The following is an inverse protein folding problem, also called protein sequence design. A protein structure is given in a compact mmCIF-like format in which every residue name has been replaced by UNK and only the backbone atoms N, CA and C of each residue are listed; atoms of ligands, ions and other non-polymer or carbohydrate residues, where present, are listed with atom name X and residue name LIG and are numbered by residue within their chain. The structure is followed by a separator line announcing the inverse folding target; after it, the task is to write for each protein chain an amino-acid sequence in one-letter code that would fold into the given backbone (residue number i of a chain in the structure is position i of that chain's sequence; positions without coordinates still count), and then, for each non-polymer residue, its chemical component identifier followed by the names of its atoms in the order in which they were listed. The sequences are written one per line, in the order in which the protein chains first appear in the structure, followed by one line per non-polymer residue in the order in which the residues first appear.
data_IF_218732574712
#
_entry.id   IF_218732574712
#
_cell.length_a   1.000
_cell.length_b   1.000
_cell.length_c   1.000
_cell.angle_alpha   90.00
_cell.angle_beta   90.00
_cell.angle_gamma   90.00
#
_symmetry.space_group_name_H-M   'P 1'
#
loop_
_entity.id
_entity.type
_entity.pdbx_description
1 polymer ?
#
# COMPACT_ATOMS: atom_id res chain seq x y z
N UNK A 1 -5.69 -20.00 -69.89
CA UNK A 1 -5.20 -19.11 -69.08
C UNK A 1 -6.13 -18.59 -67.89
N UNK A 2 -7.38 -18.92 -67.52
CA UNK A 2 -8.37 -18.10 -67.11
C UNK A 2 -8.22 -18.84 -65.91
N UNK A 3 -7.44 -20.04 -65.43
CA UNK A 3 -7.88 -21.00 -64.09
C UNK A 3 -7.01 -20.48 -62.79
N UNK A 4 -5.61 -20.59 -63.16
CA UNK A 4 -4.95 -20.18 -62.69
C UNK A 4 -4.40 -18.70 -61.98
N UNK A 5 -5.25 -17.62 -62.05
CA UNK A 5 -5.14 -16.23 -62.00
C UNK A 5 -6.14 -16.57 -60.67
N UNK A 6 -7.57 -17.00 -61.30
CA UNK A 6 -8.47 -17.05 -60.32
C UNK A 6 -8.02 -17.61 -58.65
N UNK A 7 -7.28 -18.72 -58.72
CA UNK A 7 -7.23 -19.24 -57.72
C UNK A 7 -5.39 -18.59 -56.79
N UNK A 8 -4.86 -17.82 -57.03
CA UNK A 8 -4.13 -16.89 -56.60
C UNK A 8 -4.71 -15.71 -56.19
N UNK A 9 -5.73 -14.81 -57.03
CA UNK A 9 -6.27 -14.22 -56.58
C UNK A 9 -7.11 -14.13 -55.35
N UNK A 10 -7.56 -15.57 -54.87
CA UNK A 10 -8.66 -16.08 -54.06
C UNK A 10 -7.83 -16.09 -52.55
N UNK A 11 -6.42 -16.93 -53.07
CA UNK A 11 -5.34 -17.07 -51.91
C UNK A 11 -5.31 -15.57 -51.33
N UNK A 12 -4.57 -14.53 -52.22
CA UNK A 12 -4.12 -13.24 -51.90
C UNK A 12 -5.44 -12.26 -51.05
N UNK A 13 -6.37 -12.71 -51.49
CA UNK A 13 -7.47 -11.91 -50.98
C UNK A 13 -7.81 -12.41 -49.53
N UNK A 14 -7.61 -14.00 -49.21
CA UNK A 14 -8.00 -13.97 -47.85
C UNK A 14 -6.81 -14.02 -47.18
N UNK A 15 -5.33 -14.24 -47.71
CA UNK A 15 -4.05 -13.69 -46.88
C UNK A 15 -4.43 -12.15 -46.80
N UNK A 16 -4.36 -11.18 -47.38
CA UNK A 16 -4.92 -9.99 -46.77
C UNK A 16 -5.59 -9.86 -45.91
N UNK A 17 -6.83 -10.11 -46.35
CA UNK A 17 -7.95 -10.60 -45.39
C UNK A 17 -7.60 -10.74 -43.86
N UNK A 18 -6.96 -12.10 -43.87
CA UNK A 18 -6.36 -12.51 -42.59
C UNK A 18 -5.52 -11.23 -41.83
N UNK A 19 -4.56 -10.90 -42.63
CA UNK A 19 -3.23 -10.07 -42.18
C UNK A 19 -3.93 -8.79 -41.54
N UNK A 20 -4.91 -8.44 -42.34
CA UNK A 20 -5.99 -6.62 -41.87
C UNK A 20 -6.55 -7.21 -40.80
N UNK A 21 -7.01 -8.20 -40.42
CA UNK A 21 -8.22 -8.70 -38.92
C UNK A 21 -6.88 -9.00 -37.71
N UNK A 22 -5.68 -9.37 -38.21
CA UNK A 22 -4.92 -9.60 -37.24
C UNK A 22 -3.77 -7.97 -36.77
N UNK A 23 -3.83 -7.45 -37.78
CA UNK A 23 -3.29 -6.04 -36.84
C UNK A 23 -4.29 -5.24 -36.77
N UNK A 24 -5.37 -5.29 -36.75
CA UNK A 24 -7.01 -4.69 -36.60
C UNK A 24 -7.17 -5.03 -35.24
N UNK A 25 -6.58 -6.19 -34.74
CA UNK A 25 -7.16 -6.94 -33.38
C UNK A 25 -5.83 -6.29 -32.76
N UNK A 26 -4.66 -6.63 -33.19
CA UNK A 26 -3.74 -6.43 -32.65
C UNK A 26 -3.66 -4.41 -32.28
N UNK A 27 -4.32 -3.77 -33.08
CA UNK A 27 -4.24 -2.24 -32.61
C UNK A 27 -5.13 -1.93 -32.03
N UNK A 28 -6.00 -2.64 -31.79
CA UNK A 28 -7.34 -2.83 -30.90
C UNK A 28 -7.30 -2.98 -29.05
N UNK A 29 -6.29 -4.07 -29.80
CA UNK A 29 -5.71 -4.93 -28.60
C UNK A 29 -4.96 -3.43 -27.77
N UNK A 30 -3.82 -3.35 -28.14
CA UNK A 30 -3.17 -1.79 -28.05
C UNK A 30 -4.02 -0.62 -27.49
N UNK A 31 -4.88 -0.35 -28.16
CA UNK A 31 -5.77 0.82 -27.64
C UNK A 31 -6.49 0.58 -26.55
N UNK A 32 -6.92 -0.63 -26.05
CA UNK A 32 -7.39 -0.90 -24.89
C UNK A 32 -6.09 -0.95 -23.86
N UNK A 33 -5.08 -1.68 -24.23
CA UNK A 33 -4.18 -1.22 -22.68
C UNK A 33 -3.72 0.06 -22.85
N UNK A 34 -3.58 1.14 -23.82
CA UNK A 34 -3.35 2.07 -23.57
C UNK A 34 -4.54 3.01 -22.52
N UNK A 35 -5.71 2.78 -23.28
CA UNK A 35 -6.94 3.62 -22.50
C UNK A 35 -7.24 2.43 -21.05
N UNK A 36 -6.66 1.39 -20.58
CA UNK A 36 -6.82 0.80 -19.60
C UNK A 36 -5.91 2.27 -18.20
N UNK A 37 -4.67 1.65 -18.79
CA UNK A 37 -3.52 2.43 -18.37
C UNK A 37 -3.94 3.74 -18.43
N UNK A 38 -4.07 4.42 -19.12
CA UNK A 38 -4.56 6.37 -18.83
C UNK A 38 -5.86 6.31 -18.36
N UNK A 39 -6.82 5.23 -17.75
CA UNK A 39 -7.68 5.28 -17.14
C UNK A 39 -7.13 5.11 -15.48
N UNK A 40 -6.07 4.06 -15.49
CA UNK A 40 -5.57 3.54 -14.11
C UNK A 40 -4.61 5.32 -13.86
N UNK A 41 -3.93 5.48 -14.69
CA UNK A 41 -3.15 7.10 -14.52
C UNK A 41 -3.94 7.79 -14.18
N UNK A 42 -5.25 8.06 -14.65
CA UNK A 42 -6.28 9.05 -14.19
C UNK A 42 -6.83 9.35 -12.94
N UNK A 43 -7.22 8.08 -12.36
CA UNK A 43 -7.69 7.27 -10.94
C UNK A 43 -6.85 7.82 -9.90
N UNK A 44 -5.23 7.57 -10.30
CA UNK A 44 -4.47 8.15 -9.50
C UNK A 44 -4.20 9.16 -9.50
N UNK A 45 -4.20 9.62 -10.47
CA UNK A 45 -3.78 11.42 -10.51
C UNK A 45 -4.73 12.29 -9.89
N UNK A 46 -5.74 11.70 -9.18
CA UNK A 46 -6.76 12.77 -8.90
C UNK A 46 -7.59 12.63 -7.22
N UNK A 47 -6.82 11.64 -6.55
CA UNK A 47 -6.85 11.71 -5.09
C UNK A 47 -6.21 12.61 -4.22
N UNK A 48 -6.28 13.65 -3.74
CA UNK A 48 -5.44 14.23 -2.40
C UNK A 48 -5.30 13.18 -1.33
N UNK A 49 -4.15 12.82 -0.89
CA UNK A 49 -3.78 11.96 0.33
C UNK A 49 -4.58 12.43 1.44
N UNK A 50 -5.70 12.56 1.46
CA UNK A 50 -6.40 12.45 2.98
C UNK A 50 -7.37 11.20 2.78
N UNK A 51 -7.59 10.84 4.33
CA UNK A 51 -7.67 9.43 4.62
C UNK A 51 -9.51 9.38 4.38
N UNK A 52 -10.38 10.19 4.00
CA UNK A 52 -11.78 9.90 3.50
C UNK A 52 -11.09 9.50 2.11
N UNK A 53 -10.54 10.17 1.48
CA UNK A 53 -10.27 9.41 0.40
C UNK A 53 -9.76 8.13 0.21
N UNK A 54 -8.29 7.94 0.82
CA UNK A 54 -8.01 6.60 1.31
C UNK A 54 -8.91 5.37 1.80
N UNK A 55 -9.57 6.15 2.43
CA UNK A 55 -10.78 4.96 3.20
C UNK A 55 -11.48 4.63 2.44
N UNK A 56 -12.26 5.06 1.50
CA UNK A 56 -13.24 4.58 0.52
C UNK A 56 -12.43 4.23 -0.81
N UNK A 57 -11.43 4.31 -0.56
CA UNK A 57 -10.59 3.38 -1.88
C UNK A 57 -10.36 2.11 -1.36
N UNK A 58 -9.50 2.19 -0.19
CA UNK A 58 -9.31 0.90 0.61
C UNK A 58 -9.88 0.15 1.15
N UNK A 59 -11.04 0.55 1.85
CA UNK A 59 -11.58 -0.64 2.24
C UNK A 59 -11.50 -0.07 3.92
N UNK A 60 -12.99 -0.59 4.39
CA UNK A 60 -13.16 -0.59 6.40
C UNK A 60 -12.74 -2.02 6.60
N UNK A 61 -11.52 -2.20 6.64
CA UNK A 61 -11.05 -3.87 6.66
C UNK A 61 -11.29 -3.58 8.37
N UNK A 62 -11.82 -4.56 8.90
CA UNK A 62 -11.90 -5.44 10.53
C UNK A 62 -12.08 -6.63 10.63
N UNK A 63 -11.27 -6.98 12.08
CA UNK A 63 -10.71 -8.29 12.11
C UNK A 63 -11.23 -8.57 13.63
N UNK A 64 -11.86 -7.76 14.08
CA UNK A 64 -12.65 -7.89 15.71
C UNK A 64 -11.62 -7.81 16.88
N UNK A 65 -10.61 -6.97 16.79
CA UNK A 65 -9.65 -7.15 17.71
C UNK A 65 -9.58 -5.96 18.50
N UNK A 66 -9.53 -5.71 19.88
CA UNK A 66 -8.89 -4.52 20.44
C UNK A 66 -7.65 -4.89 21.21
N UNK A 67 -6.77 -3.95 20.77
CA UNK A 67 -5.20 -4.41 21.10
C UNK A 67 -4.53 -2.94 21.74
N UNK A 68 -3.79 -3.10 22.13
CA UNK A 68 -2.34 -2.13 22.56
C UNK A 68 -0.86 -2.43 22.76
N UNK A 69 -0.35 -1.70 23.02
CA UNK A 69 1.28 -1.54 23.03
C UNK A 69 1.75 -2.54 23.68
N UNK A 70 2.61 -3.38 23.42
CA UNK A 70 2.87 -4.57 24.31
C UNK A 70 4.69 -3.44 24.84
N UNK A 71 3.86 -3.81 26.67
CA UNK A 71 4.89 -3.58 27.43
C UNK A 71 6.13 -4.71 27.82
N UNK A 72 7.27 -3.94 28.76
CA UNK A 72 8.39 -4.73 28.40
C UNK A 72 8.00 -6.27 29.49
N UNK A 73 7.13 -5.97 29.94
CA UNK A 73 6.63 -6.96 31.24
C UNK A 73 5.79 -7.98 30.06
N UNK A 74 5.47 -7.93 29.78
CA UNK A 74 4.26 -8.54 28.31
C UNK A 74 5.29 -9.10 27.34
N UNK A 75 6.32 -8.41 26.92
CA UNK A 75 7.59 -8.79 25.97
C UNK A 75 8.50 -10.19 26.76
N UNK A 76 8.61 -9.68 28.45
CA UNK A 76 9.49 -11.56 28.70
C UNK A 76 8.96 -11.80 28.70
N UNK A 77 7.08 -11.98 28.95
CA UNK A 77 6.44 -12.76 29.52
C UNK A 77 6.08 -13.90 28.41
N UNK A 78 5.99 -13.21 27.35
CA UNK A 78 6.12 -14.22 25.95
C UNK A 78 7.47 -14.06 25.24
N UNK A 79 8.42 -14.00 25.66
CA UNK A 79 9.82 -14.18 25.15
C UNK A 79 10.12 -13.57 23.72
N UNK A 80 9.73 -12.52 23.86
CA UNK A 80 9.97 -11.78 22.60
C UNK A 80 11.39 -11.07 23.23
N UNK A 81 12.63 -11.12 22.00
CA UNK A 81 13.66 -10.67 21.93
C UNK A 81 13.43 -8.59 22.01
N UNK A 82 12.34 -8.19 21.40
CA UNK A 82 12.21 -6.90 21.94
C UNK A 82 10.71 -6.34 22.31
N UNK A 83 10.43 -5.16 22.61
CA UNK A 83 8.98 -4.88 23.33
C UNK A 83 9.08 -4.08 21.72
N UNK A 84 7.72 -4.73 21.58
CA UNK A 84 7.36 -4.61 19.75
C UNK A 84 6.21 -5.63 19.63
N UNK A 85 5.26 -4.77 19.01
CA UNK A 85 4.01 -5.92 18.59
C UNK A 85 2.55 -5.15 18.70
N UNK A 86 1.47 -5.53 18.51
CA UNK A 86 0.40 -5.12 19.24
C UNK A 86 -0.42 -6.53 20.02
N UNK A 87 -0.32 -6.15 21.43
CA UNK A 87 -1.12 -7.09 22.22
C UNK A 87 -2.46 -6.88 22.20
N UNK A 88 -2.85 -8.55 22.09
CA UNK A 88 -4.47 -8.30 21.90
C UNK A 88 -4.93 -8.48 23.19
N UNK A 89 -6.52 -7.73 23.76
CA UNK A 89 -6.95 -7.18 25.13
C UNK A 89 -8.12 -7.72 24.83
N UNK A 90 -8.81 -7.83 23.71
CA UNK A 90 -10.25 -8.42 23.74
C UNK A 90 -10.49 -8.84 22.51
N UNK A 91 -11.32 -9.84 21.90
CA UNK A 91 -11.71 -10.61 20.47
C UNK A 91 -12.85 -10.09 20.20
N UNK A 92 -13.61 -9.63 19.81
CA UNK A 92 -15.14 -10.00 19.55
C UNK A 92 -15.92 -10.99 18.75
N UNK A 93 -16.75 -11.79 19.85
CA UNK A 93 -17.08 -13.16 19.19
C UNK A 93 -18.01 -12.88 18.35
N UNK A 94 -17.35 -14.25 17.30
CA UNK A 94 -18.08 -14.77 16.34
C UNK A 94 -17.11 -13.66 14.95
N UNK A 95 -15.99 -12.60 15.46
CA UNK A 95 -15.44 -11.77 14.27
C UNK A 95 -14.49 -13.31 13.63
N UNK A 96 -13.72 -11.64 12.33
CA UNK A 96 -12.34 -13.03 11.46
C UNK A 96 -11.58 -13.65 12.37
N UNK A 97 -10.95 -12.71 13.72
CA UNK A 97 -9.85 -12.82 14.86
C UNK A 97 -10.22 -13.94 15.44
N UNK A 98 -11.80 -14.19 15.76
CA UNK A 98 -12.39 -15.11 16.88
C UNK A 98 -12.43 -16.45 15.70
N UNK A 99 -12.86 -16.50 15.00
CA UNK A 99 -12.64 -17.76 13.68
C UNK A 99 -10.78 -18.20 13.74
N UNK A 100 -10.46 -17.47 13.45
CA UNK A 100 -8.74 -17.22 13.20
C UNK A 100 -8.34 -18.26 14.82
N UNK A 101 -8.83 -18.48 15.82
CA UNK A 101 -8.38 -18.72 17.17
C UNK A 101 -7.21 -17.83 17.88
N UNK A 102 -7.94 -16.13 17.41
CA UNK A 102 -6.56 -15.16 18.75
C UNK A 102 -7.61 -15.27 19.15
N UNK A 103 -6.60 -14.93 20.90
CA UNK A 103 -7.31 -14.66 22.10
C UNK A 103 -6.67 -13.88 22.58
N UNK A 104 -7.38 -13.20 23.74
CA UNK A 104 -6.94 -11.93 24.71
C UNK A 104 -5.16 -12.62 25.23
N UNK A 105 -4.28 -11.68 25.45
CA UNK A 105 -2.65 -12.00 25.56
C UNK A 105 -1.91 -11.87 24.73
N UNK A 106 -2.64 -12.76 23.26
CA UNK A 106 -1.78 -12.83 22.04
C UNK A 106 -1.20 -11.75 21.98
N UNK A 107 0.35 -11.98 21.06
CA UNK A 107 0.70 -10.35 20.26
C UNK A 107 1.03 -10.71 18.70
N UNK A 108 0.62 -10.16 18.22
CA UNK A 108 0.94 -9.69 16.94
C UNK A 108 1.76 -8.85 16.34
N UNK A 109 2.87 -9.70 15.77
CA UNK A 109 4.44 -9.21 15.54
C UNK A 109 4.33 -9.17 13.96
N UNK A 110 3.86 -9.39 12.98
CA UNK A 110 3.69 -9.29 12.04
C UNK A 110 2.28 -9.39 11.12
N UNK A 111 2.02 -8.41 10.02
CA UNK A 111 0.82 -8.57 8.94
C UNK A 111 1.29 -8.33 7.46
N UNK A 112 0.54 -9.50 6.99
CA UNK A 112 0.99 -10.16 5.22
C UNK A 112 2.70 -9.65 5.10
N UNK A 113 3.52 -10.10 6.05
CA UNK A 113 5.02 -10.22 6.36
C UNK A 113 6.04 -8.95 6.66
N UNK A 114 4.85 -7.79 6.41
CA UNK A 114 5.14 -6.68 7.35
C UNK A 114 5.47 -6.67 8.59
N UNK A 115 6.38 -6.16 9.32
CA UNK A 115 6.71 -6.30 10.69
C UNK A 115 5.80 -5.40 11.39
N UNK A 116 5.25 -5.64 12.36
CA UNK A 116 4.08 -4.51 13.32
C UNK A 116 5.36 -4.55 14.92
N UNK A 117 5.61 -3.65 15.03
CA UNK A 117 6.09 -2.66 16.05
C UNK A 117 5.01 -1.91 17.10
N UNK A 118 4.16 -1.20 16.54
CA UNK A 118 3.23 -0.53 17.16
C UNK A 118 2.06 -0.91 16.99
N UNK A 119 0.44 -0.62 17.45
CA UNK A 119 -0.61 -0.61 17.38
C UNK A 119 -0.69 0.11 16.10
N UNK A 120 -0.42 1.39 15.98
CA UNK A 120 -0.35 2.41 15.20
C UNK A 120 -0.29 1.40 13.48
N UNK A 121 1.01 0.84 13.65
CA UNK A 121 1.19 0.15 12.25
C UNK A 121 0.68 -0.87 12.05
N UNK A 122 0.23 -1.48 13.01
CA UNK A 122 -1.20 -2.86 12.33
C UNK A 122 -2.68 -2.43 12.03
N UNK A 123 -3.38 -0.63 12.97
CA UNK A 123 -4.48 -0.50 12.16
C UNK A 123 -4.21 0.34 10.83
N UNK A 124 -3.06 0.85 10.52
CA UNK A 124 -2.58 1.31 9.15
C UNK A 124 -2.63 0.36 8.28
N UNK A 125 -1.97 -1.11 8.66
CA UNK A 125 -1.81 -1.82 7.52
C UNK A 125 -3.13 -2.94 7.23
N UNK A 126 -4.15 -3.06 8.49
CA UNK A 126 -5.29 -3.00 8.38
C UNK A 126 -6.37 -2.21 7.45
N UNK A 127 -6.45 -1.12 7.75
CA UNK A 127 -6.70 -0.10 6.55
C UNK A 127 -6.39 -0.04 5.46
N UNK A 128 -4.84 -0.44 5.36
CA UNK A 128 -4.28 -0.66 3.66
C UNK A 128 -5.27 -1.91 3.31
N UNK A 129 -5.94 -2.69 4.03
CA UNK A 129 -6.36 -4.10 3.52
C UNK A 129 -8.00 -3.97 2.98
N UNK A 130 -7.81 -5.12 1.77
CA UNK A 130 -9.11 -4.83 1.34
C UNK A 130 -10.00 -6.09 2.05
N UNK A 131 -11.35 -6.11 2.37
CA UNK A 131 -12.24 -6.94 2.70
C UNK A 131 -12.51 -7.51 1.91
N UNK A 132 -12.76 -9.02 2.34
CA UNK A 132 -12.44 -10.56 1.10
C UNK A 132 -11.25 -10.65 0.72
N UNK A 133 -10.32 -9.81 1.07
CA UNK A 133 -8.88 -10.56 0.65
C UNK A 133 -8.24 -11.37 2.12
N UNK A 134 -7.87 -12.40 1.87
CA UNK A 134 -7.25 -13.23 2.91
C UNK A 134 -6.00 -12.39 3.60
N UNK A 135 -5.91 -11.79 4.48
CA UNK A 135 -4.33 -11.91 5.27
C UNK A 135 -3.72 -12.71 6.40
N UNK A 136 -2.39 -12.36 6.15
CA UNK A 136 -2.04 -13.21 6.76
C UNK A 136 -0.93 -12.43 8.12
N UNK A 137 -0.76 -13.14 9.50
CA UNK A 137 -0.71 -12.89 10.77
C UNK A 137 0.65 -13.81 11.45
N UNK A 138 1.56 -13.51 11.78
CA UNK A 138 2.52 -13.92 12.86
C UNK A 138 1.79 -13.47 14.35
N UNK A 139 1.36 -14.09 14.75
CA UNK A 139 0.88 -13.90 16.53
C UNK A 139 1.88 -14.90 16.93
N UNK A 140 2.30 -14.72 18.36
CA UNK A 140 3.10 -15.30 19.19
C UNK A 140 1.71 -15.44 21.05
N UNK A 141 1.91 -16.61 20.98
CA UNK A 141 0.86 -17.41 21.61
C UNK A 141 1.76 -18.02 22.79
N UNK A 142 2.07 -17.44 24.07
CA UNK A 142 2.77 -17.89 25.18
C UNK A 142 4.02 -17.81 24.23
N UNK A 143 4.87 -19.06 24.04
CA UNK A 143 6.44 -19.50 24.36
C UNK A 143 6.46 -19.83 22.74
N UNK A 144 5.82 -19.58 21.73
CA UNK A 144 5.83 -20.37 20.47
C UNK A 144 4.56 -18.85 19.67
N UNK A 145 5.14 -19.32 18.56
CA UNK A 145 4.78 -18.23 17.08
C UNK A 145 3.92 -18.78 16.24
N UNK A 146 2.80 -18.61 15.49
CA UNK A 146 2.31 -19.05 14.61
C UNK A 146 1.90 -18.14 13.62
N UNK A 147 1.34 -18.93 12.59
CA UNK A 147 0.97 -17.99 11.22
C UNK A 147 -0.62 -18.07 11.27
N UNK A 148 -1.39 -17.28 11.37
CA UNK A 148 -2.68 -17.28 11.20
C UNK A 148 -3.28 -16.79 9.91
N UNK A 149 -4.19 -17.30 9.53
CA UNK A 149 -5.00 -16.70 7.77
C UNK A 149 -6.82 -16.27 8.71
N UNK A 150 -6.68 -15.03 8.00
CA UNK A 150 -7.66 -14.07 8.36
C UNK A 150 -8.17 -13.51 7.14
N UNK A 151 -9.56 -13.62 7.40
CA UNK A 151 -10.89 -13.36 5.92
C UNK A 151 -11.07 -11.83 6.91
N UNK A 152 -10.48 -10.63 6.70
CA UNK A 152 -10.89 -9.27 7.18
C UNK A 152 -12.56 -8.63 6.38
N UNK A 153 -13.51 -8.38 7.14
CA UNK A 153 -14.56 -8.15 6.44
C UNK A 153 -14.77 -6.58 7.17
N UNK A 154 -15.73 -6.33 6.49
CA UNK A 154 -16.53 -4.73 6.38
C UNK A 154 -16.69 -4.57 8.06
N UNK A 155 -16.01 -3.33 8.67
CA UNK A 155 -16.70 -3.20 9.96
C UNK A 155 -18.12 -2.83 10.23
N UNK A 156 -19.10 -3.89 11.09
CA UNK A 156 -20.28 -3.78 11.70
C UNK A 156 -20.58 -2.01 11.37
N UNK A 157 -21.96 -1.27 11.23
CA UNK A 157 -21.94 0.08 11.36
C UNK A 157 -22.61 0.19 13.01
N UNK A 158 -22.59 -0.86 13.53
CA UNK A 158 -23.20 -0.55 15.04
C UNK A 158 -22.26 -0.33 15.86
N UNK A 159 -20.92 -0.47 15.34
CA UNK A 159 -19.66 -0.30 16.48
C UNK A 159 -19.11 1.18 16.48
N UNK A 160 -18.76 1.97 17.35
CA UNK A 160 -18.35 3.01 17.63
C UNK A 160 -16.98 3.53 16.29
N UNK A 161 -17.42 4.38 15.48
CA UNK A 161 -15.68 4.39 14.70
C UNK A 161 -14.75 5.60 15.54
N UNK A 162 -13.78 4.84 15.69
CA UNK A 162 -12.76 5.78 16.25
C UNK A 162 -11.92 6.75 15.42
N UNK A 163 -12.11 8.23 15.96
CA UNK A 163 -12.17 9.21 14.92
C UNK A 163 -10.42 9.17 15.23
N UNK A 164 -9.76 8.80 14.51
CA UNK A 164 -8.46 9.51 14.41
C UNK A 164 -8.37 10.10 13.60
N UNK A 165 -6.87 11.13 14.48
CA UNK A 165 -6.42 12.23 13.22
C UNK A 165 -6.06 11.86 12.84
N UNK A 166 -6.24 12.32 11.56
CA UNK A 166 -4.59 11.64 10.47
C UNK A 166 -3.34 12.49 10.43
N UNK A 167 -2.52 11.81 10.02
CA UNK A 167 -0.98 12.32 9.91
C UNK A 167 -1.09 13.24 8.38
N UNK A 168 -0.17 14.00 8.38
CA UNK A 168 -0.17 14.94 7.04
C UNK A 168 1.14 15.00 6.77
N UNK A 169 2.01 14.58 5.57
CA UNK A 169 3.07 14.74 5.04
C UNK A 169 3.17 15.95 4.11
N UNK A 170 2.09 16.23 3.37
CA UNK A 170 2.04 17.33 2.17
C UNK A 170 3.01 16.81 1.06
N UNK A 171 2.48 15.50 0.73
CA UNK A 171 3.05 15.15 -0.89
C UNK A 171 1.99 15.13 -1.49
N UNK A 172 2.24 15.36 -2.88
CA UNK A 172 1.52 14.27 -3.94
C UNK A 172 2.27 13.07 -4.39
N UNK A 173 1.81 12.01 -4.65
CA UNK A 173 2.99 10.65 -4.73
C UNK A 173 2.16 10.03 -5.79
N UNK A 174 2.52 9.24 -6.62
CA UNK A 174 2.43 7.71 -7.63
C UNK A 174 3.53 6.74 -7.42
N UNK A 175 2.99 5.97 -8.08
CA UNK A 175 3.54 4.35 -7.64
C UNK A 175 4.72 4.08 -9.10
N UNK A 176 5.85 4.02 -8.41
CA UNK A 176 7.20 3.64 -9.70
C UNK A 176 6.81 2.42 -10.37
N UNK A 177 6.21 2.58 -11.54
CA UNK A 177 5.95 1.66 -12.13
C UNK A 177 7.16 0.74 -13.07
N UNK A 178 7.39 -0.28 -13.23
CA UNK A 178 8.24 -1.35 -13.99
C UNK A 178 8.43 -0.37 -15.46
N UNK A 179 9.79 -0.17 -16.05
CA UNK A 179 10.21 0.19 -17.92
C UNK A 179 10.01 2.04 -17.31
N UNK A 180 9.72 2.64 -16.28
CA UNK A 180 10.01 3.58 -16.43
C UNK A 180 11.44 4.20 -15.79
N UNK A 181 12.25 5.51 -16.91
CA UNK A 181 13.43 5.97 -15.80
C UNK A 181 13.69 5.59 -14.51
N UNK A 182 12.58 6.18 -13.83
CA UNK A 182 12.69 5.88 -12.24
C UNK A 182 12.99 4.85 -11.53
N UNK A 183 12.12 3.49 -12.63
CA UNK A 183 12.28 1.78 -12.03
C UNK A 183 13.89 1.54 -12.26
N UNK A 184 14.55 2.53 -13.54
CA UNK A 184 15.93 1.54 -13.44
C UNK A 184 16.79 2.50 -12.78
N UNK A 185 16.57 3.90 -12.03
CA UNK A 185 17.27 4.43 -11.25
C UNK A 185 17.28 3.25 -9.45
N UNK A 186 15.77 2.65 -9.37
CA UNK A 186 15.95 1.22 -8.33
C UNK A 186 16.52 0.00 -8.61
N UNK A 187 16.44 -0.13 -9.90
CA UNK A 187 16.58 -1.51 -9.99
C UNK A 187 18.12 -1.52 -10.22
N UNK A 188 19.56 -0.69 -10.36
CA UNK A 188 20.64 -0.14 -10.03
C UNK A 188 20.72 -0.54 -8.32
N UNK A 189 19.96 -0.02 -7.57
CA UNK A 189 19.92 -0.41 -6.26
C UNK A 189 19.15 -1.74 -5.73
N UNK A 190 19.18 -2.66 -6.46
CA UNK A 190 18.36 -4.05 -6.15
C UNK A 190 17.20 -4.26 -5.73
N UNK A 191 16.59 -3.05 -6.33
CA UNK A 191 14.94 -3.17 -5.76
C UNK A 191 13.89 -2.71 -6.49
N UNK A 192 12.79 -3.65 -6.70
CA UNK A 192 11.67 -3.40 -7.36
C UNK A 192 10.72 -2.12 -6.67
N UNK A 193 10.24 -1.41 -7.17
CA UNK A 193 9.25 -0.71 -6.67
C UNK A 193 9.45 0.46 -5.49
N UNK A 194 8.47 1.41 -5.27
CA UNK A 194 9.19 2.49 -4.49
C UNK A 194 7.60 4.00 -5.04
N UNK A 195 7.84 4.68 -4.36
CA UNK A 195 6.77 5.79 -4.44
C UNK A 195 7.57 7.20 -4.55
N UNK A 196 7.33 7.44 -6.58
CA UNK A 196 7.68 8.86 -6.61
C UNK A 196 6.54 10.25 -5.82
N UNK A 197 7.47 10.96 -5.37
CA UNK A 197 7.28 12.52 -5.32
C UNK A 197 6.89 12.97 -6.68
N UNK A 198 5.32 13.33 -6.66
CA UNK A 198 5.26 14.67 -8.08
C UNK A 198 5.40 15.96 -7.67
N UNK A 199 4.85 15.98 -6.21
CA UNK A 199 4.68 17.72 -5.84
C UNK A 199 5.01 17.23 -4.00
N UNK A 200 5.90 18.55 -3.47
CA UNK A 200 6.03 18.68 -2.25
C UNK A 200 5.24 20.15 -1.98
N UNK A 201 3.80 19.96 -1.03
CA UNK A 201 3.25 20.78 -0.84
C UNK A 201 3.70 22.32 0.08
N UNK A 202 3.76 23.31 -0.43
CA UNK A 202 4.08 24.61 0.53
C UNK A 202 4.42 24.80 1.72
N UNK A 203 4.53 24.98 2.80
CA UNK A 203 4.56 24.89 4.45
C UNK A 203 4.37 23.85 4.92
N UNK A 204 4.25 22.19 3.98
CA UNK A 204 4.40 21.15 4.66
C UNK A 204 5.83 20.31 5.62
N UNK A 205 5.79 19.84 6.40
CA UNK A 205 6.74 19.27 6.96
C UNK A 205 7.51 18.22 5.84
N UNK A 206 7.00 17.56 4.89
CA UNK A 206 7.68 17.53 3.71
C UNK A 206 8.61 18.56 3.19
N UNK A 207 8.45 19.43 2.94
CA UNK A 207 9.24 20.62 2.27
C UNK A 207 10.07 21.19 3.69
N UNK A 208 9.85 21.39 4.99
CA UNK A 208 10.34 21.46 5.89
C UNK A 208 11.48 20.55 5.86
N UNK A 209 11.12 19.42 5.85
CA UNK A 209 12.50 18.09 5.68
C UNK A 209 13.41 18.08 4.41
N UNK A 210 13.05 19.28 3.54
CA UNK A 210 14.00 19.06 2.44
C UNK A 210 13.40 18.21 1.45
N UNK A 211 12.80 17.32 1.49
CA UNK A 211 11.77 16.47 0.52
C UNK A 211 11.64 16.94 -1.08
N UNK A 212 11.84 17.09 -2.16
CA UNK A 212 11.77 17.18 -3.42
C UNK A 212 10.81 16.27 -4.43
N UNK A 213 10.26 17.30 -5.28
CA UNK A 213 10.19 16.78 -6.72
C UNK A 213 10.94 15.64 -7.05
N UNK A 214 10.68 14.39 -8.04
CA UNK A 214 11.22 13.40 -8.30
C UNK A 214 11.95 12.70 -7.21
N UNK A 215 11.80 12.93 -6.23
CA UNK A 215 12.31 11.76 -4.87
C UNK A 215 11.51 10.71 -5.40
N UNK A 216 12.27 9.28 -5.13
CA UNK A 216 11.71 7.82 -4.67
C UNK A 216 12.12 7.95 -3.31
N UNK A 217 10.86 7.51 -2.54
CA UNK A 217 10.80 7.08 -1.38
C UNK A 217 11.10 5.94 -1.31
N UNK A 218 11.68 4.77 -0.47
CA UNK A 218 12.17 3.52 -0.77
C UNK A 218 11.56 2.77 0.73
N UNK A 219 11.55 3.40 1.56
CA UNK A 219 11.17 3.14 2.96
C UNK A 219 10.45 3.99 3.66
N UNK A 220 9.77 3.85 4.55
CA UNK A 220 9.17 4.70 5.78
C UNK A 220 9.05 3.95 7.02
N UNK A 221 10.14 4.73 8.39
CA UNK A 221 10.27 4.10 9.54
C UNK A 221 11.12 2.84 9.32
N UNK A 222 12.18 2.77 8.21
CA UNK A 222 12.91 1.40 7.77
C UNK A 222 11.70 0.13 7.93
N UNK A 223 10.79 0.04 7.07
CA UNK A 223 9.66 -0.32 6.93
C UNK A 223 9.67 0.16 5.15
N UNK A 224 10.23 -1.44 4.04
CA UNK A 224 9.88 -1.15 2.72
C UNK A 224 8.65 -0.62 2.08
N UNK A 225 8.56 -0.06 1.42
CA UNK A 225 7.97 1.18 0.51
C UNK A 225 7.84 0.86 -0.92
N UNK A 226 6.92 -0.55 -1.41
CA UNK A 226 6.92 -0.39 -3.21
C UNK A 226 5.91 -0.34 -3.39
N UNK A 227 4.66 0.26 -3.13
CA UNK A 227 3.36 0.58 -3.55
C UNK A 227 2.79 1.63 -2.69
N UNK A 228 1.78 2.32 -3.20
CA UNK A 228 1.40 3.35 -3.08
C UNK A 228 0.57 3.22 -1.44
N UNK A 229 -0.21 1.83 -1.66
CA UNK A 229 -1.21 1.27 -0.61
C UNK A 229 -0.18 1.02 0.84
N UNK A 230 1.14 0.52 0.55
CA UNK A 230 2.09 -0.01 1.99
C UNK A 230 2.54 1.32 2.09
N UNK A 231 2.66 2.80 1.44
CA UNK A 231 3.01 4.11 1.91
C UNK A 231 2.36 4.75 2.71
N UNK A 232 0.85 4.88 2.01
CA UNK A 232 -0.52 5.30 3.11
C UNK A 232 -0.78 3.93 3.89
N UNK A 233 -0.71 3.10 3.86
CA UNK A 233 -0.95 2.47 5.10
C UNK A 233 0.04 2.99 6.23
N UNK A 234 1.56 3.06 6.07
CA UNK A 234 2.12 3.51 7.13
C UNK A 234 2.69 4.64 7.57
N UNK A 235 1.74 5.70 6.71
CA UNK A 235 1.27 7.18 7.42
C UNK A 235 -0.09 6.85 8.03
N UNK A 236 -0.88 6.49 7.38
CA UNK A 236 -2.27 6.18 8.29
C UNK A 236 -1.66 5.57 9.61
N UNK A 237 -0.92 5.18 9.76
CA UNK A 237 -0.28 4.03 10.94
C UNK A 237 0.39 5.06 11.91
N UNK A 238 0.79 6.10 11.25
CA UNK A 238 1.32 7.39 12.51
C UNK A 238 0.54 8.36 12.82
N UNK A 239 1.10 8.47 13.92
CA UNK A 239 0.27 9.60 14.82
C UNK A 239 0.69 11.53 14.14
N UNK A 240 0.08 12.43 14.25
CA UNK A 240 0.55 13.99 14.24
C UNK A 240 1.53 13.82 15.17
N UNK A 241 2.72 14.72 15.20
CA UNK A 241 3.93 14.13 15.81
C UNK A 241 5.24 13.91 15.75
N UNK A 242 4.92 12.52 14.76
CA UNK A 242 5.63 11.31 15.06
C UNK A 242 6.81 11.71 14.31
N UNK A 243 8.05 11.68 14.57
CA UNK A 243 9.12 11.64 13.60
C UNK A 243 9.15 11.10 12.68
N UNK A 244 9.35 10.70 12.01
CA UNK A 244 9.32 9.57 10.55
C UNK A 244 10.72 9.33 10.18
N UNK A 245 11.06 8.35 10.07
CA UNK A 245 12.74 8.72 8.96
C UNK A 245 12.48 7.83 7.58
N UNK A 246 12.43 8.57 6.38
CA UNK A 246 12.41 7.82 5.17
C UNK A 246 14.08 8.05 4.67
N UNK A 247 14.14 6.88 3.94
CA UNK A 247 15.22 6.71 2.75
C UNK A 247 14.84 6.75 1.28
N UNK A 248 15.20 7.58 0.85
CA UNK A 248 14.70 7.87 -0.83
C UNK A 248 15.62 8.13 -1.45
N UNK A 249 15.55 7.96 -2.80
CA UNK A 249 16.71 7.88 -4.05
C UNK A 249 16.65 9.49 -4.59
N UNK A 250 17.66 10.49 -4.59
CA UNK A 250 17.42 11.28 -5.22
C UNK A 250 18.90 11.95 -6.17
N UNK A 251 18.96 11.77 -7.46
CA UNK A 251 20.10 12.29 -7.89
C UNK A 251 20.58 10.99 -8.03
N UNK A 252 20.27 9.59 -7.92
CA UNK A 252 20.40 8.03 -7.98
C UNK A 252 21.46 7.91 -6.77
N UNK A 253 21.11 8.67 -6.06
CA UNK A 253 22.18 8.60 -4.53
C UNK A 253 21.11 8.23 -3.40
N UNK A 254 21.34 7.48 -3.08
CA UNK A 254 20.25 7.45 -1.23
C UNK A 254 20.79 8.41 -0.51
N UNK A 255 19.70 8.86 0.20
CA UNK A 255 19.81 10.01 0.97
C UNK A 255 18.41 9.26 2.14
N UNK A 256 19.04 9.82 3.44
CA UNK A 256 18.23 9.79 4.31
C UNK A 256 17.13 10.99 4.95
N UNK A 257 16.13 11.13 4.87
CA UNK A 257 15.18 12.26 6.08
C UNK A 257 14.32 11.93 6.94
N UNK A 258 14.53 12.90 8.03
CA UNK A 258 13.46 13.00 9.56
C UNK A 258 12.42 14.06 8.92
N UNK A 259 11.64 13.53 8.82
CA UNK A 259 10.17 14.40 8.58
C UNK A 259 9.30 14.32 10.27
N UNK A 260 8.89 15.28 10.84
CA UNK A 260 8.00 15.50 11.64
C UNK A 260 6.54 15.77 10.63
N UNK A 261 5.48 14.59 11.46
CA UNK A 261 4.32 14.23 10.86
C UNK A 261 3.23 15.71 11.27
N UNK A 262 2.64 16.20 10.42
CA UNK A 262 1.79 17.45 11.09
C UNK A 262 0.24 16.56 11.16
N UNK A 263 -0.64 17.44 12.05
CA UNK A 263 -2.12 17.34 11.76
C UNK A 263 -2.66 17.84 10.52
N UNK A 264 -3.55 17.09 9.72
CA UNK A 264 -3.72 17.55 8.18
C UNK A 264 -4.65 18.62 8.56
N UNK A 265 -4.52 19.82 7.53
CA UNK A 265 -4.95 20.95 7.85
C UNK A 265 -6.33 21.15 7.46
N UNK A 266 -7.09 21.79 8.30
CA UNK A 266 -8.38 21.85 8.05
C UNK A 266 -9.02 22.62 7.11
N UNK A 267 -8.24 23.33 6.03
CA UNK A 267 -7.96 24.25 5.07
C UNK A 267 -7.34 24.10 3.70
N UNK A 268 -6.84 22.51 3.19
CA UNK A 268 -6.75 22.14 2.11
C UNK A 268 -7.88 21.57 1.50
N UNK A 269 -8.25 22.93 0.79
CA UNK A 269 -9.17 22.92 -0.29
C UNK A 269 -8.06 22.72 -1.64
N UNK A 270 -8.35 21.45 -1.83
CA UNK A 270 -7.39 20.70 -2.85
C UNK A 270 -8.40 20.60 -4.23
#
# INVERSE_FOLDING_TARGET
MGYWVKKYWLIIVTITSLTLNVIAAFVLYQDSEIAAESHEKSLIKQAPLNYDTFKSQWGNAWLGLEVSEVTPEVAAAVRLDKVQGALVKTVAPGSPADKADIKPGDVIVSFNGRKIRTVSQLQGDLLGSETGTEVYMCVVKGDYTITVYVLPIERPSYLPTATKVMPWLGVKVSEVLFGTEEAKKIEEVGKAGGILVEEVIRNSPAEEAGLQTDDIIMSFNSRKTRTLREFLSDLAGSDPGDQVRMCIIRDDVRKTIDVTLAKTPSSVNI
#
